data_IF_118392928543
#
_entry.id   IF_118392928543
#
_cell.length_a   1.000
_cell.length_b   1.000
_cell.length_c   1.000
_cell.angle_alpha   90.00
_cell.angle_beta   90.00
_cell.angle_gamma   90.00
#
_symmetry.space_group_name_H-M   'P 1'
#
loop_
_entity.id
_entity.type
_entity.pdbx_description
1 polymer ?
#
# COMPACT_ATOMS: atom_id res chain seq x y z
N UNK A 1 -59.93 12.94 -29.19
CA UNK A 1 -58.88 12.97 -29.49
C UNK A 1 -57.87 14.00 -29.30
N UNK A 2 -57.04 13.46 -28.19
CA UNK A 2 -55.58 14.06 -27.44
C UNK A 2 -54.52 13.41 -27.50
N UNK A 3 -53.42 13.19 -28.44
CA UNK A 3 -52.51 12.93 -28.52
C UNK A 3 -51.84 13.01 -27.21
N UNK A 4 -51.34 11.71 -26.17
CA UNK A 4 -50.23 12.16 -25.25
C UNK A 4 -49.00 12.02 -25.99
N UNK A 5 -48.28 13.06 -25.71
CA UNK A 5 -46.64 13.24 -26.04
C UNK A 5 -46.09 12.19 -24.53
N UNK A 6 -45.39 11.46 -25.05
CA UNK A 6 -44.71 10.45 -24.88
C UNK A 6 -42.90 11.28 -24.76
N UNK A 7 -42.51 11.70 -23.09
CA UNK A 7 -41.42 12.61 -23.24
C UNK A 7 -40.11 11.39 -22.79
N UNK A 8 -39.56 11.21 -23.74
CA UNK A 8 -38.61 10.55 -24.29
C UNK A 8 -37.09 10.82 -22.76
N UNK A 9 -36.70 9.71 -22.16
CA UNK A 9 -35.42 9.77 -21.53
C UNK A 9 -34.48 10.25 -22.02
N UNK A 10 -33.41 10.75 -20.80
CA UNK A 10 -32.10 11.05 -21.81
C UNK A 10 -31.74 9.74 -22.92
N UNK A 11 -31.72 10.01 -23.77
CA UNK A 11 -30.90 9.69 -24.77
C UNK A 11 -29.38 9.47 -24.54
N UNK A 12 -28.97 8.07 -23.84
CA UNK A 12 -27.28 7.47 -24.09
C UNK A 12 -26.71 7.73 -25.54
N UNK A 13 -26.38 9.30 -25.48
CA UNK A 13 -25.05 9.11 -26.39
C UNK A 13 -24.43 8.08 -26.54
N UNK A 14 -24.67 7.05 -27.33
CA UNK A 14 -23.57 6.16 -28.16
C UNK A 14 -22.24 6.94 -28.47
N UNK A 15 -20.96 6.81 -27.39
CA UNK A 15 -19.87 7.35 -27.96
C UNK A 15 -19.16 6.38 -29.09
N UNK A 16 -19.37 6.69 -30.19
CA UNK A 16 -19.28 5.48 -31.58
C UNK A 16 -17.63 5.63 -31.08
N UNK A 17 -16.97 4.71 -31.16
CA UNK A 17 -15.32 4.62 -30.71
C UNK A 17 -14.67 4.68 -29.75
N UNK A 18 -15.27 5.12 -29.23
CA UNK A 18 -13.83 4.66 -27.29
C UNK A 18 -14.49 3.41 -27.00
N UNK A 19 -12.74 2.85 -26.63
CA UNK A 19 -12.84 1.47 -25.77
C UNK A 19 -13.54 1.54 -24.65
N UNK A 20 -14.34 0.69 -24.10
CA UNK A 20 -15.09 0.47 -22.62
C UNK A 20 -14.50 -0.58 -22.40
N UNK A 21 -13.34 -0.65 -21.08
CA UNK A 21 -13.67 -1.69 -20.38
C UNK A 21 -14.46 -1.82 -19.32
N UNK A 22 -14.50 -3.48 -18.91
CA UNK A 22 -15.25 -3.35 -17.57
C UNK A 22 -14.83 -3.33 -16.58
N UNK A 23 -13.38 -3.50 -16.37
CA UNK A 23 -12.70 -2.62 -15.42
C UNK A 23 -11.17 -2.15 -15.64
N UNK A 24 -11.21 -0.67 -15.17
CA UNK A 24 -9.74 -0.45 -14.82
C UNK A 24 -8.84 -0.44 -13.57
N UNK A 25 -7.80 -0.99 -13.89
CA UNK A 25 -6.94 -1.32 -12.28
C UNK A 25 -5.89 -0.42 -12.00
N UNK A 26 -5.90 0.52 -11.47
CA UNK A 26 -4.86 1.57 -11.07
C UNK A 26 -3.78 1.18 -9.89
N UNK A 27 -2.91 0.76 -10.49
CA UNK A 27 -1.92 -0.07 -10.04
C UNK A 27 -1.39 -1.87 -9.56
N UNK A 28 -0.14 -2.05 -10.35
CA UNK A 28 0.17 -3.70 -10.37
C UNK A 28 0.65 -4.07 -9.09
N UNK A 29 0.09 -3.84 -7.82
CA UNK A 29 0.57 -4.17 -6.84
C UNK A 29 -0.33 -5.92 -6.37
N UNK A 30 0.01 -6.52 -5.55
CA UNK A 30 0.08 -7.67 -5.24
C UNK A 30 -1.82 -7.71 -5.27
N UNK A 31 -3.07 -6.88 -4.92
CA UNK A 31 -4.27 -6.74 -4.69
C UNK A 31 -4.91 -6.83 -6.46
N UNK A 32 -3.90 -5.72 -7.32
CA UNK A 32 -4.64 -5.44 -8.16
C UNK A 32 -4.14 -6.22 -9.56
N UNK A 33 -2.71 -7.18 -9.27
CA UNK A 33 -2.25 -8.19 -10.21
C UNK A 33 -3.29 -9.70 -9.53
N UNK A 34 -3.79 -9.75 -8.34
CA UNK A 34 -4.64 -10.82 -8.06
C UNK A 34 -6.11 -10.29 -8.31
N UNK A 35 -6.85 -9.16 -8.71
CA UNK A 35 -7.86 -8.75 -9.11
C UNK A 35 -7.91 -8.72 -10.69
N UNK A 36 -7.35 -8.38 -11.59
CA UNK A 36 -6.81 -8.80 -12.39
C UNK A 36 -6.80 -10.17 -13.17
N UNK A 37 -6.22 -11.10 -12.17
CA UNK A 37 -6.06 -12.26 -12.69
C UNK A 37 -7.36 -13.43 -12.54
N UNK A 38 -8.22 -12.37 -11.46
CA UNK A 38 -9.91 -13.14 -11.23
C UNK A 38 -10.48 -12.51 -12.77
N UNK A 39 -10.53 -10.89 -12.71
CA UNK A 39 -11.49 -10.82 -14.04
C UNK A 39 -10.91 -11.40 -15.64
N UNK A 40 -9.73 -11.38 -15.80
CA UNK A 40 -9.53 -11.74 -17.00
C UNK A 40 -9.70 -13.25 -17.14
N UNK A 41 -9.48 -14.32 -16.18
CA UNK A 41 -10.92 -15.65 -16.13
C UNK A 41 -11.75 -15.66 -16.47
N UNK A 42 -12.74 -14.18 -15.81
CA UNK A 42 -14.19 -14.25 -16.21
C UNK A 42 -14.53 -13.60 -17.65
N UNK A 43 -13.05 -13.65 -18.25
CA UNK A 43 -13.33 -12.67 -19.65
C UNK A 43 -13.69 -11.61 -19.88
N UNK A 44 -13.83 -10.82 -18.70
CA UNK A 44 -13.94 -9.50 -18.65
C UNK A 44 -12.55 -8.38 -19.78
N UNK A 45 -12.93 -7.26 -19.56
CA UNK A 45 -12.19 -6.54 -20.94
C UNK A 45 -11.46 -5.71 -19.14
N UNK A 46 -10.28 -6.05 -18.83
CA UNK A 46 -9.62 -5.67 -18.34
C UNK A 46 -8.45 -4.87 -18.70
N UNK A 47 -8.10 -3.39 -18.14
CA UNK A 47 -6.83 -2.52 -18.28
C UNK A 47 -6.30 -2.19 -16.88
N UNK A 48 -4.74 -2.72 -16.81
CA UNK A 48 -4.22 -2.30 -15.45
C UNK A 48 -3.25 -1.48 -16.22
N UNK A 49 -3.03 -0.21 -15.23
CA UNK A 49 -2.18 1.12 -15.49
C UNK A 49 -1.27 1.09 -14.55
N UNK A 50 0.02 1.20 -14.66
CA UNK A 50 0.73 0.97 -13.51
C UNK A 50 1.93 1.83 -13.51
N UNK A 51 2.41 2.85 -12.81
CA UNK A 51 3.78 3.77 -12.70
C UNK A 51 5.08 3.06 -12.53
N UNK A 52 4.78 1.88 -12.14
CA UNK A 52 6.04 0.95 -11.44
C UNK A 52 6.41 1.26 -10.16
N UNK A 53 7.69 0.75 -9.48
CA UNK A 53 8.00 1.30 -8.27
C UNK A 53 7.38 1.13 -7.09
N UNK A 54 6.35 0.46 -6.98
CA UNK A 54 5.11 0.58 -5.75
C UNK A 54 6.18 -0.40 -4.72
N UNK A 55 5.90 -0.17 -3.75
CA UNK A 55 6.40 -0.74 -2.22
C UNK A 55 6.67 -2.29 -2.51
N UNK A 56 6.17 -3.27 -2.96
CA UNK A 56 6.54 -4.58 -3.15
C UNK A 56 7.56 -4.83 -4.32
N UNK A 57 7.49 -3.66 -5.03
CA UNK A 57 8.95 -4.43 -5.73
C UNK A 57 10.43 -3.74 -5.10
N UNK A 58 10.32 -3.33 -3.90
CA UNK A 58 11.17 -2.76 -3.02
C UNK A 58 11.77 -3.94 -2.24
N UNK A 59 11.00 -5.32 -1.97
CA UNK A 59 11.01 -5.97 -0.88
C UNK A 59 12.10 -7.07 -1.59
N UNK A 60 12.93 -6.86 -0.86
CA UNK A 60 14.32 -7.90 -1.38
C UNK A 60 14.01 -9.42 -1.36
N UNK A 61 13.57 -9.54 -0.07
CA UNK A 61 12.96 -11.31 0.59
C UNK A 61 11.49 -11.07 1.12
N UNK A 62 10.81 -11.66 0.56
CA UNK A 62 9.42 -11.78 1.22
C UNK A 62 8.93 -13.39 1.48
N UNK A 63 9.09 -13.55 2.92
CA UNK A 63 8.95 -15.19 3.43
C UNK A 63 8.00 -15.69 4.28
N UNK A 64 7.10 -14.43 4.38
CA UNK A 64 5.87 -14.70 4.62
C UNK A 64 5.04 -14.99 3.46
N UNK A 65 5.01 -15.17 2.44
CA UNK A 65 4.10 -15.92 1.43
C UNK A 65 4.04 -17.38 1.42
N UNK A 66 2.98 -17.73 1.28
CA UNK A 66 2.80 -19.32 1.08
C UNK A 66 3.05 -19.92 -0.30
N UNK A 67 3.83 -21.03 0.09
CA UNK A 67 4.26 -22.13 -1.32
C UNK A 67 5.77 -21.35 -1.32
N UNK A 68 5.97 -20.37 -0.79
CA UNK A 68 7.83 -19.53 -1.31
C UNK A 68 8.00 -19.43 0.28
N UNK A 69 9.32 -20.38 0.49
CA UNK A 69 10.41 -19.99 1.75
C UNK A 69 11.10 -18.70 1.46
N UNK A 70 11.40 -18.32 0.49
CA UNK A 70 11.48 -16.57 -0.16
C UNK A 70 11.36 -16.56 -1.64
N UNK A 71 11.19 -15.09 -1.68
CA UNK A 71 11.03 -14.55 -3.37
C UNK A 71 10.63 -13.35 -3.53
N UNK A 72 11.53 -12.61 -4.51
CA UNK A 72 11.14 -10.92 -3.83
C UNK A 72 10.17 -10.71 -4.72
N UNK A 73 9.86 -9.24 -4.42
CA UNK A 73 8.72 -8.55 -4.53
C UNK A 73 8.71 -8.49 -5.70
N UNK A 74 9.61 -7.97 -6.57
CA UNK A 74 10.11 -7.45 -7.77
C UNK A 74 9.62 -8.80 -8.91
N UNK A 75 9.50 -10.08 -8.23
CA UNK A 75 9.89 -11.25 -9.09
C UNK A 75 7.98 -11.56 -8.84
N UNK A 76 7.63 -11.53 -7.84
CA UNK A 76 6.24 -11.64 -7.29
C UNK A 76 5.32 -10.37 -8.87
N UNK A 77 5.67 -9.35 -8.98
CA UNK A 77 5.11 -8.63 -9.34
C UNK A 77 5.11 -8.75 -10.90
N UNK A 78 6.62 -9.80 -11.37
CA UNK A 78 6.71 -9.86 -12.68
C UNK A 78 5.82 -10.96 -13.18
N UNK A 79 6.07 -12.22 -12.17
CA UNK A 79 5.39 -13.65 -12.46
C UNK A 79 3.87 -13.22 -12.13
N UNK A 80 3.02 -12.34 -11.31
CA UNK A 80 1.53 -11.69 -11.11
C UNK A 80 1.35 -11.28 -12.91
N UNK A 81 2.10 -10.34 -13.24
CA UNK A 81 1.84 -9.79 -14.46
C UNK A 81 1.89 -10.71 -15.83
N UNK A 82 2.67 -11.55 -15.82
CA UNK A 82 2.73 -13.09 -17.09
C UNK A 82 1.44 -13.41 -16.66
N UNK A 83 0.91 -13.48 -15.83
CA UNK A 83 -0.42 -14.74 -15.16
C UNK A 83 -1.18 -13.83 -15.66
N UNK A 84 -1.46 -12.20 -15.73
CA UNK A 84 -2.35 -11.55 -15.78
C UNK A 84 -2.81 -11.76 -17.78
N UNK A 85 -1.42 -11.25 -17.85
CA UNK A 85 -1.73 -11.47 -19.81
C UNK A 85 -1.93 -12.79 -20.39
N UNK A 86 -1.48 -14.06 -19.18
CA UNK A 86 -2.13 -15.07 -20.08
C UNK A 86 -4.02 -15.21 -20.07
N UNK A 87 -4.37 -14.22 -19.54
CA UNK A 87 -5.64 -14.43 -19.75
C UNK A 87 -6.05 -12.67 -20.28
N UNK A 88 -5.82 -12.29 -21.15
CA UNK A 88 -5.90 -11.50 -22.11
C UNK A 88 -6.05 -10.11 -21.26
N UNK A 89 -5.55 -9.87 -19.93
CA UNK A 89 -5.79 -8.53 -19.16
C UNK A 89 -4.74 -7.71 -20.26
N UNK A 90 -4.74 -6.57 -20.28
CA UNK A 90 -4.28 -5.42 -20.60
C UNK A 90 -3.28 -4.63 -19.63
N UNK A 91 -2.13 -4.43 -19.98
CA UNK A 91 -1.06 -3.68 -18.83
C UNK A 91 -0.55 -2.44 -19.52
N UNK A 92 -0.38 -1.72 -19.01
CA UNK A 92 0.31 -0.67 -19.33
C UNK A 92 1.19 0.40 -18.44
N UNK A 93 2.37 0.38 -18.85
CA UNK A 93 3.04 1.75 -17.85
C UNK A 93 2.84 3.24 -17.65
N UNK A 94 2.25 3.48 -16.89
CA UNK A 94 1.12 5.02 -16.97
C UNK A 94 1.16 5.50 -15.25
N UNK A 95 1.08 6.54 -14.92
CA UNK A 95 0.31 7.46 -14.03
C UNK A 95 -0.42 8.03 -14.05
N UNK A 96 -1.46 7.38 -13.34
CA UNK A 96 -3.02 7.92 -13.46
C UNK A 96 -2.78 9.19 -12.87
N UNK A 97 -3.32 10.25 -13.26
CA UNK A 97 -3.22 11.47 -12.75
C UNK A 97 -5.07 11.77 -12.30
N UNK A 98 -5.68 11.53 -12.36
CA UNK A 98 -7.43 11.61 -12.06
C UNK A 98 -8.09 10.89 -12.56
N UNK A 99 -9.15 10.90 -11.80
CA UNK A 99 -10.41 9.43 -11.84
C UNK A 99 -12.22 10.37 -11.84
N UNK A 100 -12.74 10.23 -12.77
CA UNK A 100 -13.95 11.29 -12.82
C UNK A 100 -15.29 10.00 -13.09
N UNK A 101 -16.58 10.33 -12.51
CA UNK A 101 -17.72 9.48 -12.71
C UNK A 101 -18.65 10.09 -13.47
N UNK A 102 -19.00 10.92 -14.38
CA UNK A 102 -20.23 11.59 -14.74
C UNK A 102 -21.22 10.93 -15.30
N UNK A 103 -20.73 9.10 -15.55
CA UNK A 103 -21.71 8.06 -15.79
C UNK A 103 -20.75 7.31 -15.53
N UNK A 104 -19.62 6.43 -16.84
CA UNK A 104 -18.50 5.82 -16.60
C UNK A 104 -17.61 6.09 -16.09
N UNK A 105 -16.69 5.47 -15.62
CA UNK A 105 -16.01 6.20 -15.10
C UNK A 105 -14.62 6.30 -16.09
N UNK A 106 -13.92 7.47 -15.99
CA UNK A 106 -12.97 8.13 -17.18
C UNK A 106 -11.82 8.36 -16.06
N UNK A 107 -10.67 7.76 -16.73
CA UNK A 107 -9.47 7.24 -15.99
C UNK A 107 -8.48 8.30 -16.65
N UNK A 108 -8.07 9.00 -16.26
CA UNK A 108 -6.99 10.14 -17.09
C UNK A 108 -5.19 9.51 -16.52
N UNK A 109 -4.26 8.79 -17.82
CA UNK A 109 -2.92 8.70 -17.23
C UNK A 109 -1.89 9.81 -19.06
N UNK A 110 -1.74 10.73 -18.19
CA UNK A 110 -1.04 11.45 -18.88
C UNK A 110 -1.74 12.47 -20.00
N UNK A 111 -1.67 12.21 -21.30
CA UNK A 111 -2.80 13.02 -22.11
C UNK A 111 -4.45 12.04 -22.50
N UNK A 112 -4.10 10.44 -22.34
CA UNK A 112 -4.89 9.59 -22.35
C UNK A 112 -6.30 9.51 -21.42
N UNK A 113 -7.11 9.52 -21.89
CA UNK A 113 -8.78 9.60 -21.45
C UNK A 113 -9.20 7.63 -21.43
N UNK A 114 -9.37 6.57 -20.47
CA UNK A 114 -9.78 5.85 -20.53
C UNK A 114 -11.51 5.26 -20.17
N UNK A 115 -11.96 4.89 -20.79
CA UNK A 115 -13.23 4.77 -20.07
C UNK A 115 -13.72 3.28 -19.48
N UNK A 116 -14.53 3.01 -18.10
CA UNK A 116 -14.57 1.73 -17.54
C UNK A 116 -16.32 1.80 -16.94
N UNK A 117 -16.70 0.56 -16.70
CA UNK A 117 -17.74 0.35 -15.75
C UNK A 117 -17.63 0.02 -14.36
N UNK A 118 -16.05 0.05 -14.28
CA UNK A 118 -15.71 -0.53 -12.61
C UNK A 118 -14.48 0.04 -12.23
N UNK A 119 -14.20 0.76 -11.17
CA UNK A 119 -11.98 0.98 -11.18
C UNK A 119 -11.99 0.04 -9.86
N UNK A 120 -10.91 -0.38 -9.93
CA UNK A 120 -10.26 -0.76 -9.04
C UNK A 120 -9.21 -0.10 -8.95
N UNK A 121 -8.71 0.39 -7.27
CA UNK A 121 -7.85 1.30 -6.78
C UNK A 121 -6.81 0.41 -6.01
N UNK A 122 -5.45 0.12 -6.03
CA UNK A 122 -4.59 -0.94 -5.43
C UNK A 122 -3.21 -0.20 -5.91
N UNK A 123 -3.11 1.46 -6.28
CA UNK A 123 -1.93 2.24 -6.08
C UNK A 123 -1.01 2.24 -4.99
N UNK A 124 -1.54 1.87 -3.40
CA UNK A 124 -0.65 1.71 -2.33
C UNK A 124 -0.30 2.52 -1.83
N UNK A 125 0.70 2.42 -1.30
CA UNK A 125 1.68 3.97 -0.38
C UNK A 125 3.43 4.13 -0.22
N UNK A 126 3.86 5.08 -0.22
CA UNK A 126 5.05 5.44 -0.40
C UNK A 126 5.74 5.57 0.94
N UNK A 127 6.68 4.59 1.28
CA UNK A 127 7.14 4.58 2.84
C UNK A 127 7.81 6.35 2.95
N UNK A 128 7.78 6.64 4.26
CA UNK A 128 8.55 7.70 4.77
C UNK A 128 9.62 7.47 5.86
N UNK A 129 10.51 7.51 4.82
CA UNK A 129 11.68 7.40 5.45
C UNK A 129 12.39 8.16 5.97
N UNK A 130 13.18 8.15 7.13
CA UNK A 130 14.08 10.13 7.36
C UNK A 130 15.37 10.18 6.73
N UNK A 131 15.54 10.67 6.59
CA UNK A 131 17.08 11.93 5.59
C UNK A 131 18.37 11.34 6.78
N UNK A 132 18.57 10.17 6.49
CA UNK A 132 20.19 9.84 7.10
C UNK A 132 20.73 8.85 5.73
N UNK A 133 21.81 9.92 6.18
CA UNK A 133 23.27 9.54 5.58
C UNK A 133 23.24 7.57 5.30
N UNK A 134 23.78 7.09 4.13
CA UNK A 134 23.97 5.35 3.85
C UNK A 134 22.40 4.56 4.70
N UNK A 135 21.12 5.05 4.71
CA UNK A 135 20.34 4.44 4.87
C UNK A 135 20.27 3.78 3.65
N UNK A 136 20.02 4.23 2.41
CA UNK A 136 19.77 3.23 1.29
C UNK A 136 20.68 2.22 1.35
N UNK A 137 22.03 1.87 1.71
CA UNK A 137 23.15 0.77 1.77
C UNK A 137 22.21 0.24 2.43
N UNK A 138 21.55 0.02 3.66
CA UNK A 138 21.43 -0.98 4.45
C UNK A 138 19.96 -1.43 4.64
N UNK A 139 19.25 -0.44 3.68
CA UNK A 139 17.57 -1.05 3.47
C UNK A 139 17.19 -2.19 3.13
N UNK A 140 16.15 -2.79 3.51
CA UNK A 140 15.74 -3.67 3.24
C UNK A 140 16.63 -5.12 3.31
N UNK A 141 17.58 -4.53 4.18
CA UNK A 141 19.11 -5.72 4.71
C UNK A 141 19.51 -6.02 6.63
N UNK A 142 19.59 -4.59 6.75
CA UNK A 142 19.10 -4.54 8.28
C UNK A 142 18.54 -3.72 8.68
N UNK A 143 17.95 -2.69 7.83
CA UNK A 143 16.65 -1.66 7.93
C UNK A 143 15.33 -2.01 7.68
N UNK A 144 14.66 -2.04 8.81
CA UNK A 144 13.33 -2.69 7.78
C UNK A 144 11.94 -1.37 8.70
N UNK A 145 10.99 -1.21 7.87
CA UNK A 145 9.89 -0.58 7.99
C UNK A 145 8.80 -1.00 8.20
N UNK A 146 8.23 -2.66 8.33
CA UNK A 146 7.44 -3.50 8.61
C UNK A 146 7.63 -4.79 9.49
N UNK A 147 7.04 -4.48 10.82
CA UNK A 147 7.11 -5.46 11.72
C UNK A 147 6.61 -7.24 11.29
N UNK A 148 5.65 -7.19 11.25
CA UNK A 148 4.17 -8.00 10.75
C UNK A 148 5.46 -9.14 9.51
N UNK A 149 6.44 -8.08 8.84
CA UNK A 149 7.46 -8.49 7.44
C UNK A 149 8.70 -9.15 7.93
N UNK A 150 9.44 -8.12 8.59
CA UNK A 150 10.63 -8.75 9.36
C UNK A 150 11.06 -8.70 10.58
N UNK A 151 10.05 -8.28 11.28
CA UNK A 151 10.39 -8.28 12.96
C UNK A 151 11.39 -9.48 13.45
N UNK A 152 10.77 -10.61 12.74
CA UNK A 152 11.78 -11.62 13.64
C UNK A 152 13.13 -11.55 13.06
N UNK A 153 13.65 -11.16 12.12
CA UNK A 153 14.98 -10.77 11.56
C UNK A 153 15.54 -10.32 13.01
N UNK A 154 14.98 -9.52 13.79
CA UNK A 154 16.00 -8.45 14.49
C UNK A 154 16.23 -9.52 16.31
N UNK A 155 15.53 -10.96 15.92
CA UNK A 155 15.51 -11.66 17.21
C UNK A 155 17.03 -12.02 17.90
N UNK A 156 17.39 -11.37 18.94
CA UNK A 156 18.52 -11.41 19.54
C UNK A 156 19.49 -10.83 19.19
N UNK A 157 19.16 -9.69 18.16
CA UNK A 157 20.46 -8.42 17.60
C UNK A 157 19.99 -7.29 18.49
N UNK A 158 21.06 -6.22 18.93
CA UNK A 158 20.81 -4.88 18.62
C UNK A 158 20.03 -4.43 18.24
N UNK A 159 19.14 -4.03 18.67
CA UNK A 159 17.78 -3.20 17.77
C UNK A 159 17.85 -1.77 18.00
N UNK A 160 17.72 -0.60 17.36
CA UNK A 160 17.33 0.00 17.17
C UNK A 160 15.87 0.69 16.51
N UNK A 161 14.96 0.91 17.50
CA UNK A 161 13.81 1.31 17.18
C UNK A 161 13.85 2.74 16.67
N UNK A 162 13.65 3.40 15.23
CA UNK A 162 13.15 5.04 15.44
C UNK A 162 12.10 5.30 14.58
N UNK A 163 11.40 6.49 15.15
CA UNK A 163 10.57 6.78 14.58
C UNK A 163 9.70 8.33 15.46
N UNK A 164 8.66 8.84 14.99
CA UNK A 164 7.98 9.87 15.30
C UNK A 164 6.63 10.11 16.29
N UNK A 165 6.18 9.16 17.04
CA UNK A 165 4.71 8.78 17.50
C UNK A 165 5.32 8.21 18.78
N UNK A 166 4.08 8.00 19.37
CA UNK A 166 3.56 7.53 20.58
C UNK A 166 3.73 6.15 19.87
N UNK A 167 3.18 5.61 18.63
CA UNK A 167 2.96 3.99 18.09
C UNK A 167 4.69 3.58 18.17
N UNK A 168 5.48 4.14 18.09
CA UNK A 168 7.19 3.92 17.71
C UNK A 168 7.09 3.10 19.48
N UNK A 169 6.67 4.34 20.49
CA UNK A 169 7.00 3.73 21.80
C UNK A 169 6.45 2.31 22.01
N UNK A 170 5.23 1.98 21.74
CA UNK A 170 4.33 0.76 21.73
C UNK A 170 5.04 -0.33 20.62
N UNK A 171 5.49 -0.11 19.89
CA UNK A 171 6.22 -1.03 18.84
C UNK A 171 7.71 -1.65 19.63
N UNK A 172 8.11 -0.24 20.51
CA UNK A 172 9.22 -0.72 21.39
C UNK A 172 9.32 -2.05 22.26
N UNK A 173 7.98 -1.61 22.96
CA UNK A 173 7.80 -2.70 23.80
C UNK A 173 7.00 -3.76 23.03
N UNK A 174 6.58 -4.28 22.25
CA UNK A 174 6.24 -5.05 21.42
C UNK A 174 7.63 -5.61 20.71
N UNK A 175 8.32 -5.11 20.27
CA UNK A 175 9.69 -5.95 19.94
C UNK A 175 10.54 -6.54 21.15
N UNK A 176 10.51 -5.49 22.19
CA UNK A 176 11.30 -6.49 23.30
C UNK A 176 10.40 -7.36 23.87
N UNK A 177 8.99 -7.92 23.80
CA UNK A 177 8.45 -9.03 24.02
C UNK A 177 8.65 -9.74 23.46
N UNK A 178 8.95 -9.63 22.07
CA UNK A 178 8.46 -10.84 21.05
C UNK A 178 10.16 -11.18 20.22
N UNK A 179 11.12 -10.37 20.29
CA UNK A 179 11.95 -10.58 19.50
C UNK A 179 13.49 -10.08 20.44
N UNK A 180 14.02 -9.23 21.09
CA UNK A 180 14.79 -8.91 21.69
C UNK A 180 15.07 -8.48 22.75
N UNK A 181 16.03 -8.50 23.65
CA UNK A 181 16.38 -7.71 25.04
C UNK A 181 16.72 -6.41 24.64
N UNK A 182 17.68 -6.32 23.77
CA UNK A 182 18.58 -5.25 23.42
C UNK A 182 17.98 -4.35 22.38
N UNK A 183 17.02 -3.43 23.25
CA UNK A 183 16.36 -2.78 22.33
C UNK A 183 16.94 -0.92 22.73
N UNK A 184 17.13 -0.17 22.20
CA UNK A 184 17.17 1.44 22.06
C UNK A 184 16.43 1.86 21.32
N UNK A 185 15.73 3.11 22.30
CA UNK A 185 14.30 4.06 21.44
C UNK A 185 15.13 5.06 20.70
N UNK A 186 14.78 5.90 19.64
CA UNK A 186 15.88 7.20 19.36
C UNK A 186 13.94 7.79 18.55
N UNK A 187 13.29 9.12 19.34
CA UNK A 187 12.42 9.68 18.99
C UNK A 187 12.58 10.96 18.47
N UNK A 188 11.98 11.39 17.00
CA UNK A 188 11.90 13.09 16.40
C UNK A 188 11.03 13.50 17.15
N UNK A 189 10.61 13.39 18.11
CA UNK A 189 9.35 14.24 18.96
C UNK A 189 10.12 14.17 20.27
N UNK A 190 9.99 14.89 21.12
CA UNK A 190 10.27 15.40 22.51
C UNK A 190 8.33 15.12 23.90
N UNK A 191 7.44 15.17 22.73
CA UNK A 191 6.15 14.90 22.98
C UNK A 191 5.63 13.45 23.56
N UNK A 192 6.24 12.89 24.55
CA UNK A 192 6.07 11.88 25.37
C UNK A 192 5.64 12.28 26.32
N UNK A 193 4.26 11.83 26.46
CA UNK A 193 3.42 11.86 28.01
C UNK A 193 4.65 10.75 29.25
N UNK A 194 4.64 11.40 30.08
CA UNK A 194 5.38 10.85 31.42
C UNK A 194 5.51 9.64 31.70
N UNK A 195 4.31 8.98 31.78
CA UNK A 195 3.83 7.60 31.78
C UNK A 195 4.34 6.64 30.70
N UNK A 196 4.78 7.18 29.56
CA UNK A 196 5.68 6.14 28.89
C UNK A 196 7.15 6.24 29.06
N UNK A 197 7.74 7.34 29.47
CA UNK A 197 9.05 7.65 30.15
C UNK A 197 9.05 7.00 31.30
N UNK A 198 8.53 6.69 32.23
CA UNK A 198 8.58 5.89 33.57
C UNK A 198 8.21 4.26 32.70
N UNK A 199 7.50 3.83 31.69
CA UNK A 199 7.50 2.43 31.64
C UNK A 199 9.07 2.54 30.92
N UNK A 200 9.27 2.79 29.87
CA UNK A 200 10.83 2.92 29.26
C UNK A 200 11.68 2.35 30.43
N UNK A 201 11.47 3.18 30.83
CA UNK A 201 12.48 3.14 32.30
C UNK A 201 12.46 2.15 33.12
N UNK A 202 11.13 1.56 33.64
CA UNK A 202 11.13 -0.21 34.49
C UNK A 202 11.56 -0.97 33.15
N UNK A 203 10.62 -0.76 31.93
CA UNK A 203 11.00 -2.05 31.09
C UNK A 203 12.91 -2.27 30.75
N UNK A 204 13.30 -1.04 31.39
CA UNK A 204 14.63 -0.88 30.89
C UNK A 204 15.31 -0.36 29.76
N UNK A 205 14.30 0.45 28.59
CA UNK A 205 14.47 0.62 27.75
C UNK A 205 15.21 2.01 27.23
N UNK A 206 16.81 1.97 26.97
CA UNK A 206 17.00 3.16 26.68
C UNK A 206 16.33 3.55 25.49
N UNK A 207 16.19 5.19 25.84
CA UNK A 207 15.73 6.32 24.81
C UNK A 207 16.40 7.48 24.42
N UNK A 208 16.30 8.05 23.24
CA UNK A 208 17.14 9.25 23.07
C UNK A 208 16.22 10.19 22.19
N UNK A 209 15.70 11.16 22.40
CA UNK A 209 15.17 12.35 21.78
C UNK A 209 16.37 12.98 20.80
N UNK A 210 15.57 13.03 19.35
CA UNK A 210 16.80 13.49 18.69
C UNK A 210 17.03 12.94 17.34
N UNK A 211 17.65 13.23 16.66
CA UNK A 211 17.45 12.73 14.86
C UNK A 211 18.91 12.27 14.72
N UNK A 212 18.96 11.17 14.33
CA UNK A 212 20.03 10.69 13.67
C UNK A 212 20.42 11.30 12.16
N UNK A 213 22.02 11.07 11.97
CA UNK A 213 22.02 11.81 10.74
C UNK A 213 23.05 10.69 9.72
N UNK A 214 23.53 9.67 10.51
CA UNK A 214 24.65 8.37 9.48
C UNK A 214 23.97 7.42 10.16
N UNK A 215 24.53 6.50 9.50
CA UNK A 215 24.25 5.14 9.60
C UNK A 215 26.03 4.83 8.95
N UNK A 216 26.48 3.92 10.45
CA UNK A 216 27.71 3.65 10.60
C UNK A 216 27.65 2.37 10.05
N UNK A 217 29.25 2.08 9.32
CA UNK A 217 29.01 0.49 8.77
C UNK A 217 29.58 0.41 7.62
N UNK A 218 30.09 -0.55 7.16
CA UNK A 218 30.80 -1.05 5.38
C UNK A 218 29.46 -1.96 5.15
N UNK A 219 30.43 -3.40 5.58
CA UNK A 219 29.74 -4.47 5.05
C UNK A 219 28.22 -5.06 5.45
N UNK A 220 28.09 -4.50 7.13
CA UNK A 220 26.79 -4.90 8.03
C UNK A 220 26.64 -3.08 8.94
N UNK A 221 25.21 -3.01 9.51
CA UNK A 221 25.67 -1.95 10.00
C UNK A 221 25.58 -2.07 11.46
N UNK A 222 26.41 -0.86 12.01
CA UNK A 222 27.38 -1.39 13.05
C UNK A 222 26.77 -0.50 14.47
N UNK A 223 26.49 1.08 13.95
CA UNK A 223 25.84 2.09 14.71
C UNK A 223 24.67 3.14 13.84
N UNK A 224 24.15 3.75 14.55
CA UNK A 224 23.44 5.17 14.69
C UNK A 224 24.00 6.43 15.13
N UNK A 225 24.78 7.55 14.02
CA UNK A 225 25.43 8.12 14.59
C UNK A 225 24.14 9.50 14.67
N UNK A 226 23.99 10.34 15.98
CA UNK A 226 22.85 11.45 16.46
C UNK A 226 23.77 12.53 16.03
N UNK A 227 22.87 13.83 16.09
CA UNK A 227 23.31 15.19 15.50
C UNK A 227 24.25 15.41 16.33
N UNK A 228 23.66 15.57 17.89
CA UNK A 228 25.16 15.68 18.77
C UNK A 228 26.54 14.71 18.57
N UNK A 229 26.26 13.92 17.88
CA UNK A 229 27.96 13.11 18.19
C UNK A 229 27.79 11.95 18.57
N UNK A 230 26.78 11.69 19.22
CA UNK A 230 26.57 10.62 19.95
C UNK A 230 26.30 9.52 19.21
N UNK A 231 27.35 8.28 19.30
CA UNK A 231 26.94 7.03 18.39
C UNK A 231 25.92 5.61 19.44
N UNK A 232 25.31 5.13 18.86
CA UNK A 232 23.64 4.11 19.43
C UNK A 232 25.05 2.55 18.56
N UNK A 233 25.22 2.33 19.69
CA UNK A 233 25.65 0.76 18.80
C UNK A 233 24.60 -0.23 18.16
N UNK A 234 24.18 -0.48 16.93
CA UNK A 234 23.15 -1.42 16.96
C UNK A 234 23.29 -2.34 15.39
N UNK A 235 22.72 -3.30 15.11
CA UNK A 235 22.61 -4.83 14.07
C UNK A 235 21.98 -4.43 12.97
N UNK A 236 20.66 -4.20 13.81
CA UNK A 236 19.52 -3.81 13.20
C UNK A 236 18.27 -2.31 13.56
N UNK A 237 18.03 -1.58 12.11
CA UNK A 237 17.07 -0.88 12.45
C UNK A 237 15.64 -1.29 12.30
N UNK A 238 14.72 -0.56 12.89
CA UNK A 238 13.24 -0.72 12.58
C UNK A 238 12.87 0.81 12.79
N UNK A 239 12.52 1.18 11.38
CA UNK A 239 12.04 2.46 10.91
C UNK A 239 10.50 2.79 10.86
N UNK A 240 10.05 3.35 11.93
CA UNK A 240 8.39 3.85 12.40
C UNK A 240 8.21 5.59 12.05
N UNK A 241 8.11 5.64 10.57
CA UNK A 241 7.45 6.74 10.08
C UNK A 241 6.28 6.27 9.18
N UNK A 242 5.58 5.63 9.11
CA UNK A 242 4.32 5.21 8.20
C UNK A 242 4.49 5.30 6.92
N UNK A 243 3.76 5.87 6.04
CA UNK A 243 3.43 5.61 4.43
C UNK A 243 2.59 6.72 4.39
N UNK A 244 2.96 7.54 3.08
CA UNK A 244 1.66 8.27 2.42
C UNK A 244 1.08 7.34 1.39
N UNK A 245 -0.38 7.30 1.16
CA UNK A 245 -1.26 7.12 0.58
C UNK A 245 -1.12 7.32 -0.56
N UNK A 246 -0.57 6.73 -2.21
CA UNK A 246 -0.64 7.50 -3.16
C UNK A 246 -2.35 7.73 -3.76
N UNK A 247 -2.87 8.09 -3.90
CA UNK A 247 -4.73 8.60 -3.46
C UNK A 247 -4.73 9.92 -4.23
N UNK A 248 -3.75 11.14 -4.57
CA UNK A 248 -4.00 12.19 -4.95
C UNK A 248 -4.76 12.21 -6.04
N UNK A 249 -5.38 11.17 -6.63
CA UNK A 249 -6.07 11.17 -8.10
C UNK A 249 -7.14 11.14 -8.03
N UNK A 250 -7.65 10.67 -6.64
CA UNK A 250 -8.90 10.37 -6.09
C UNK A 250 -9.66 11.74 -5.87
N UNK A 251 -9.32 12.78 -5.42
CA UNK A 251 -9.20 13.97 -5.11
C UNK A 251 -11.09 14.83 -5.18
N UNK A 252 -10.89 14.19 -7.02
CA UNK A 252 -12.01 15.04 -7.36
C UNK A 252 -13.33 14.10 -7.10
N UNK A 253 -13.30 12.84 -6.46
CA UNK A 253 -14.36 11.36 -5.99
C UNK A 253 -14.39 11.90 -4.30
N UNK A 254 -15.71 12.66 -3.74
CA UNK A 254 -15.75 12.82 -2.69
C UNK A 254 -16.37 11.40 -1.72
N UNK A 255 -15.22 10.56 -1.52
CA UNK A 255 -14.98 9.28 -1.20
C UNK A 255 -14.98 9.48 0.76
N UNK A 256 -15.56 8.68 1.24
CA UNK A 256 -15.57 8.95 2.72
C UNK A 256 -14.43 7.93 3.38
N UNK A 257 -13.71 8.52 4.37
CA UNK A 257 -12.89 8.55 5.28
C UNK A 257 -12.88 7.78 6.50
N UNK A 258 -11.91 7.31 7.34
CA UNK A 258 -11.92 7.20 8.61
C UNK A 258 -11.49 8.29 9.29
N UNK A 259 -12.03 9.01 10.27
CA UNK A 259 -11.53 10.35 10.84
C UNK A 259 -10.26 10.07 11.22
N UNK A 260 -9.79 8.84 12.12
CA UNK A 260 -8.88 8.31 12.85
C UNK A 260 -7.09 8.00 12.12
N UNK A 261 -7.01 7.46 11.23
CA UNK A 261 -6.58 6.93 10.38
C UNK A 261 -6.52 7.37 8.54
N UNK A 262 -7.72 8.39 8.53
CA UNK A 262 -7.56 8.74 7.06
C UNK A 262 -7.85 7.63 5.99
N UNK A 263 -7.95 6.72 6.01
CA UNK A 263 -8.26 5.52 5.16
C UNK A 263 -9.16 5.46 4.91
N UNK A 264 -9.79 4.69 3.20
CA UNK A 264 -10.12 4.97 2.55
C UNK A 264 -11.98 3.79 3.65
N UNK A 265 -12.78 4.08 3.40
CA UNK A 265 -14.16 3.49 4.42
C UNK A 265 -14.37 2.84 2.91
N UNK A 266 -14.69 0.64 3.30
CA UNK A 266 -14.97 0.37 2.03
C UNK A 266 -16.38 -0.64 2.51
N UNK A 267 -17.26 -1.38 2.04
CA UNK A 267 -17.80 -2.98 2.21
C UNK A 267 -16.82 -3.62 2.38
N UNK A 268 -17.36 -4.80 2.70
CA UNK A 268 -16.80 -6.37 3.24
C UNK A 268 -16.49 -6.72 1.81
N UNK A 269 -16.73 -6.16 0.43
CA UNK A 269 -16.28 -6.77 -0.97
C UNK A 269 -15.55 -5.12 -1.06
N UNK A 270 -14.81 -4.87 -0.92
CA UNK A 270 -13.96 -3.52 -0.86
C UNK A 270 -14.62 -2.23 -1.83
N UNK A 271 -15.67 -2.64 -1.95
CA UNK A 271 -16.45 -1.11 -2.79
C UNK A 271 -16.54 0.03 -1.77
N UNK A 272 -16.21 0.86 -2.51
CA UNK A 272 -16.14 2.31 -1.49
C UNK A 272 -17.19 3.02 -1.36
N UNK A 273 -17.45 4.25 -0.80
CA UNK A 273 -18.62 5.18 -0.87
C UNK A 273 -19.30 5.42 -1.98
N UNK A 274 -18.57 5.11 -3.50
CA UNK A 274 -19.11 5.74 -4.47
C UNK A 274 -19.08 4.46 -5.59
N UNK A 275 -20.07 3.87 -5.86
CA UNK A 275 -20.68 2.96 -6.57
C UNK A 275 -19.95 2.46 -7.59
N UNK A 276 -19.65 1.56 -7.97
CA UNK A 276 -18.46 0.66 -8.95
C UNK A 276 -16.88 1.08 -8.65
N UNK A 277 -16.54 1.66 -7.58
CA UNK A 277 -14.76 1.98 -7.12
C UNK A 277 -14.56 1.20 -5.99
N UNK A 278 -13.76 0.61 -6.53
CA UNK A 278 -12.99 -0.60 -5.49
C UNK A 278 -12.08 -0.09 -4.60
N UNK A 279 -11.66 -0.16 -3.86
CA UNK A 279 -10.26 0.21 -3.37
C UNK A 279 -9.39 -0.81 -1.90
N UNK A 280 -8.42 -1.35 -2.35
CA UNK A 280 -7.93 -2.57 -1.77
C UNK A 280 -6.11 -2.33 -1.66
N UNK A 281 -5.69 -2.71 -0.43
CA UNK A 281 -4.12 -2.92 0.22
C UNK A 281 -4.39 -1.72 1.39
N UNK A 282 -3.43 -0.62 1.42
CA UNK A 282 -2.95 0.05 2.49
C UNK A 282 -3.76 1.07 2.24
N UNK A 283 -4.46 1.49 1.43
CA UNK A 283 -5.27 2.30 1.03
C UNK A 283 -6.87 2.64 2.07
N UNK A 284 -6.89 1.27 2.15
CA UNK A 284 -8.36 0.88 3.46
C UNK A 284 -7.99 0.03 5.11
N UNK A 285 -6.51 -0.56 5.05
CA UNK A 285 -6.19 -0.94 6.15
C UNK A 285 -4.98 -1.79 6.05
N UNK A 286 -5.06 -3.17 6.19
CA UNK A 286 -4.07 -3.50 6.06
C UNK A 286 -2.96 -3.51 4.93
N UNK A 287 -1.52 -3.91 4.83
CA UNK A 287 -0.27 -3.50 3.97
C UNK A 287 0.45 -4.87 3.42
N UNK A 288 0.14 -5.78 4.28
CA UNK A 288 0.28 -7.16 3.26
C UNK A 288 0.33 -8.02 2.43
N UNK A 289 1.18 -8.99 1.37
CA UNK A 289 1.18 -8.95 0.13
C UNK A 289 -0.15 -9.42 0.41
N UNK A 290 0.24 -10.57 0.89
CA UNK A 290 -1.45 -11.95 0.91
C UNK A 290 -2.66 -11.48 1.17
N UNK A 291 -2.70 -10.40 1.99
CA UNK A 291 -4.07 -9.51 2.47
C UNK A 291 -4.65 -8.87 0.90
N UNK A 292 -3.58 -7.62 0.65
CA UNK A 292 -3.84 -7.21 -0.27
C UNK A 292 -4.51 -7.89 -1.77
N UNK A 293 -3.39 -9.03 -1.90
CA UNK A 293 -4.53 -10.11 -2.95
C UNK A 293 -5.22 -10.59 -2.18
N UNK A 294 -5.52 -11.08 -1.33
CA UNK A 294 -7.17 -11.83 -0.91
C UNK A 294 -7.68 -10.63 -1.15
N UNK A 295 -8.02 -9.15 -1.09
CA UNK A 295 -8.32 -8.00 -1.06
C UNK A 295 -9.33 -7.77 -2.14
N UNK A 296 -8.15 -7.95 -3.78
CA UNK A 296 -8.39 -8.01 -4.98
C UNK A 296 -9.21 -8.82 -4.93
N UNK A 297 -9.20 -10.53 -4.86
CA UNK A 297 -9.86 -11.75 -5.02
C UNK A 297 -11.02 -11.21 -4.96
N UNK A 298 -12.00 -11.02 -3.74
CA UNK A 298 -12.68 -10.49 -3.16
C UNK A 298 -13.66 -9.38 -3.62
N UNK A 299 -12.92 -8.45 -4.10
CA UNK A 299 -13.52 -6.86 -5.19
C UNK A 299 -13.62 -7.81 -6.50
N UNK A 300 -12.99 -8.52 -6.77
CA UNK A 300 -13.06 -9.00 -8.22
C UNK A 300 -14.26 -9.91 -8.45
N UNK A 301 -14.53 -11.29 -7.65
CA UNK A 301 -15.67 -11.66 -7.39
C UNK A 301 -16.85 -11.06 -7.38
N UNK A 302 -16.83 -10.17 -6.23
CA UNK A 302 -18.07 -9.05 -6.69
C UNK A 302 -18.11 -7.98 -7.97
N UNK A 303 -17.42 -7.51 -8.65
CA UNK A 303 -18.09 -7.13 -10.02
C UNK A 303 -17.91 -7.88 -10.59
N UNK A 304 -17.89 -9.61 -10.67
CA UNK A 304 -18.38 -10.28 -11.44
C UNK A 304 -19.80 -10.22 -11.26
N UNK A 305 -20.41 -10.28 -9.93
CA UNK A 305 -21.50 -10.24 -10.12
C UNK A 305 -22.57 -9.63 -10.45
N UNK A 306 -21.72 -7.79 -10.36
CA UNK A 306 -22.52 -6.90 -10.18
C UNK A 306 -22.38 -6.44 -11.84
N UNK A 307 -21.58 -7.03 -12.53
CA UNK A 307 -21.65 -7.48 -14.02
C UNK A 307 -22.89 -8.15 -14.68
N UNK A 308 -22.66 -9.27 -14.17
CA UNK A 308 -23.79 -10.17 -14.82
C UNK A 308 -25.01 -9.52 -14.40
N UNK A 309 -25.58 -9.24 -13.39
CA UNK A 309 -26.87 -8.21 -12.81
C UNK A 309 -26.80 -7.40 -13.68
N UNK A 310 -25.95 -6.10 -14.58
CA UNK A 310 -25.82 -4.90 -15.31
C UNK A 310 -26.46 -5.23 -16.62
N UNK A 311 -26.36 -7.00 -17.18
CA UNK A 311 -26.45 -7.72 -18.34
C UNK A 311 -27.82 -8.01 -18.51
N UNK A 312 -28.44 -8.62 -17.21
CA UNK A 312 -29.92 -9.06 -17.05
C UNK A 312 -30.84 -8.23 -17.30
#
# INVERSE_FOLDING_TARGET
>A
MQRKHLIGGPEVLSLQGEKVYDCIIIGAGPGGLQASIYLGRYNMKVLVIDRGGGRTSHAKQIENFLTREVISGSEIIKLGMEQAKSFNVEIQKGLVTRVLKPGLFEVYAGEMKYLSKFVLVSSGGTENLPPIENLHKFFAASIFTCIDCDGYKTTGKKLVVIGNSLKTVHLAFGMKNMYTKDITLVLYTDKIPEEYKTELAEEGIPFFIGRPVRIIGEERLEALEMQDGKRISCEVILSHFGYKLNDGFLSDLNLKRDVDNFKFVTGRNYESSLSGLYIVGPLTGDDQVVIAAGEGAIAAIDMKKRLLEMNA
#
